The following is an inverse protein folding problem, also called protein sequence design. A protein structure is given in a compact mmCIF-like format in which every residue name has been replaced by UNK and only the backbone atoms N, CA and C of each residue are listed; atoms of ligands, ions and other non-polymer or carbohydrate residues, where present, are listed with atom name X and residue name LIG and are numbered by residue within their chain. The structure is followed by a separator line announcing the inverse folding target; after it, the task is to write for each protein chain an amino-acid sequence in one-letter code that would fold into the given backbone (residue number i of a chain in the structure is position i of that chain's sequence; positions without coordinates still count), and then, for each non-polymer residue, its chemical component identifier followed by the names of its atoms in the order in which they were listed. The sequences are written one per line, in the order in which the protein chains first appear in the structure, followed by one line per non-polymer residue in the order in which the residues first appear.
data_IF_063281049427
#
_entry.id   IF_063281049427
#
_cell.length_a   1.000
_cell.length_b   1.000
_cell.length_c   1.000
_cell.angle_alpha   90.00
_cell.angle_beta   90.00
_cell.angle_gamma   90.00
#
_symmetry.space_group_name_H-M   'P 1'
#
loop_
_entity.id
_entity.type
_entity.pdbx_description
1 polymer ?
#
# COMPACT_ATOMS: atom_id res chain seq x y z
N UNK A 1 -37.31 -58.86 -8.88
CA UNK A 1 -35.95 -58.10 -9.47
C UNK A 1 -36.58 -56.47 -9.55
N UNK A 2 -35.80 -54.88 -9.34
CA UNK A 2 -36.76 -53.89 -9.84
C UNK A 2 -35.64 -53.47 -11.63
N UNK A 3 -36.73 -53.40 -12.23
CA UNK A 3 -37.13 -53.56 -13.46
C UNK A 3 -35.73 -52.08 -14.18
N UNK A 4 -34.67 -53.23 -15.15
CA UNK A 4 -33.54 -52.10 -15.28
C UNK A 4 -34.21 -50.45 -15.73
N UNK A 5 -35.43 -50.52 -16.20
CA UNK A 5 -35.95 -49.21 -16.21
C UNK A 5 -36.30 -48.26 -15.28
N UNK A 6 -36.23 -48.88 -14.18
CA UNK A 6 -36.82 -48.15 -13.19
C UNK A 6 -35.14 -47.53 -12.23
N UNK A 7 -34.12 -48.61 -12.54
CA UNK A 7 -32.99 -48.06 -12.48
C UNK A 7 -31.93 -46.70 -12.84
N UNK A 8 -32.74 -47.11 -14.55
CA UNK A 8 -31.85 -45.41 -15.78
C UNK A 8 -32.80 -44.42 -14.87
N UNK A 9 -33.98 -45.02 -14.84
CA UNK A 9 -34.68 -43.24 -14.11
C UNK A 9 -34.56 -43.09 -13.51
N UNK A 10 -33.80 -43.93 -12.00
CA UNK A 10 -33.24 -43.20 -10.82
C UNK A 10 -32.28 -42.91 -10.75
N UNK A 11 -31.80 -43.81 -11.59
CA UNK A 11 -29.98 -43.13 -12.04
C UNK A 11 -29.75 -41.44 -12.82
N UNK A 12 -30.67 -41.31 -13.79
CA UNK A 12 -30.90 -40.14 -14.26
C UNK A 12 -31.61 -38.60 -13.19
N UNK A 13 -32.71 -39.40 -12.58
CA UNK A 13 -32.75 -38.37 -11.56
C UNK A 13 -32.06 -38.15 -10.21
N UNK A 14 -30.94 -38.56 -9.81
CA UNK A 14 -29.75 -38.61 -9.19
C UNK A 14 -28.87 -37.74 -9.92
N UNK A 15 -28.57 -37.72 -11.05
CA UNK A 15 -27.58 -37.02 -11.77
C UNK A 15 -28.24 -35.89 -11.94
N UNK A 16 -29.24 -35.50 -12.44
CA UNK A 16 -30.18 -34.14 -12.33
C UNK A 16 -30.65 -33.29 -11.19
N UNK A 17 -30.51 -34.18 -10.07
CA UNK A 17 -30.96 -33.71 -8.51
C UNK A 17 -28.86 -32.89 -7.93
N UNK A 18 -28.12 -34.21 -8.67
CA UNK A 18 -27.00 -33.76 -8.14
C UNK A 18 -25.95 -32.60 -8.53
N UNK A 19 -26.76 -32.19 -9.79
CA UNK A 19 -26.40 -30.88 -10.87
C UNK A 19 -26.64 -29.41 -10.75
N UNK A 20 -28.15 -29.43 -9.76
CA UNK A 20 -29.34 -28.92 -9.42
C UNK A 20 -28.07 -28.17 -8.50
N UNK A 21 -27.56 -29.17 -7.33
CA UNK A 21 -27.08 -28.19 -5.67
C UNK A 21 -25.71 -27.69 -6.09
N UNK A 22 -24.98 -27.96 -7.49
CA UNK A 22 -23.87 -27.42 -7.62
C UNK A 22 -24.19 -25.73 -8.20
N UNK A 23 -25.23 -25.09 -8.64
CA UNK A 23 -25.97 -24.57 -9.49
C UNK A 23 -26.68 -23.61 -8.79
N UNK A 24 -26.92 -23.39 -7.02
CA UNK A 24 -27.22 -22.23 -6.52
C UNK A 24 -26.89 -21.79 -5.63
N UNK A 25 -25.28 -21.32 -5.80
CA UNK A 25 -24.68 -20.35 -5.02
C UNK A 25 -24.35 -19.35 -6.45
N UNK A 26 -24.75 -17.88 -6.54
CA UNK A 26 -25.05 -16.89 -7.65
C UNK A 26 -23.63 -16.85 -8.22
N UNK A 27 -24.10 -16.83 -10.08
CA UNK A 27 -23.84 -16.29 -11.21
C UNK A 27 -22.46 -15.43 -11.41
N UNK A 28 -21.21 -16.01 -11.73
CA UNK A 28 -20.42 -15.10 -12.32
C UNK A 28 -20.25 -15.23 -14.44
N UNK A 29 -20.33 -14.00 -15.03
CA UNK A 29 -20.51 -14.41 -16.57
C UNK A 29 -19.59 -15.58 -16.91
N UNK A 30 -19.82 -16.07 -17.75
CA UNK A 30 -19.21 -17.10 -18.83
C UNK A 30 -18.31 -16.32 -19.36
N UNK A 31 -16.99 -16.97 -19.01
CA UNK A 31 -15.93 -16.87 -19.99
C UNK A 31 -15.82 -17.84 -20.52
N UNK A 32 -15.74 -18.00 -22.08
CA UNK A 32 -15.52 -19.41 -22.90
C UNK A 32 -14.79 -20.43 -22.22
N UNK A 33 -14.66 -21.39 -22.29
CA UNK A 33 -13.22 -22.40 -21.81
C UNK A 33 -12.21 -22.31 -23.09
N UNK A 34 -11.82 -21.76 -22.98
CA UNK A 34 -10.50 -22.24 -23.49
C UNK A 34 -9.36 -22.89 -22.65
N UNK A 35 -9.10 -23.27 -22.61
CA UNK A 35 -7.94 -24.31 -21.77
C UNK A 35 -7.49 -24.12 -21.12
N UNK A 36 -7.19 -23.11 -19.83
CA UNK A 36 -6.26 -22.60 -18.81
C UNK A 36 -5.31 -23.40 -19.09
N UNK A 37 -4.30 -23.46 -19.99
CA UNK A 37 -2.79 -24.28 -19.89
C UNK A 37 -2.21 -24.49 -17.78
N UNK A 38 -2.67 -24.34 -16.94
CA UNK A 38 -2.39 -24.30 -15.92
C UNK A 38 -0.46 -24.27 -15.39
N UNK A 39 0.29 -24.79 -16.49
CA UNK A 39 1.56 -24.72 -16.45
C UNK A 39 2.02 -23.25 -16.94
N UNK A 40 0.85 -22.39 -17.54
CA UNK A 40 1.26 -20.98 -17.99
C UNK A 40 0.94 -19.59 -17.04
N UNK A 41 -0.10 -20.12 -16.02
CA UNK A 41 -0.66 -19.32 -15.10
C UNK A 41 0.73 -18.74 -14.11
N UNK A 42 1.65 -19.06 -13.86
CA UNK A 42 2.65 -18.80 -12.91
C UNK A 42 3.37 -17.50 -13.81
N UNK A 43 3.64 -18.12 -15.09
CA UNK A 43 4.60 -17.00 -15.76
C UNK A 43 3.71 -16.17 -16.27
N UNK A 44 2.49 -15.93 -16.13
CA UNK A 44 1.58 -15.45 -16.88
C UNK A 44 1.77 -14.04 -15.46
N UNK A 45 1.76 -14.78 -14.15
CA UNK A 45 1.72 -13.76 -13.24
C UNK A 45 3.27 -13.22 -12.76
N UNK A 46 4.35 -13.70 -13.32
CA UNK A 46 5.53 -13.24 -13.03
C UNK A 46 6.22 -11.87 -14.15
N UNK A 47 5.19 -12.08 -15.28
CA UNK A 47 5.22 -11.63 -16.35
C UNK A 47 4.38 -9.95 -15.78
N UNK A 48 3.01 -10.47 -15.16
CA UNK A 48 2.37 -9.38 -14.74
C UNK A 48 3.40 -8.31 -13.70
N UNK A 49 3.48 -8.98 -12.61
CA UNK A 49 4.29 -8.46 -11.23
C UNK A 49 5.26 -7.79 -12.12
N UNK A 50 6.24 -8.14 -12.92
CA UNK A 50 7.32 -7.63 -13.71
C UNK A 50 7.22 -6.32 -14.35
N UNK A 51 6.11 -6.53 -15.03
CA UNK A 51 5.34 -5.41 -16.13
C UNK A 51 4.71 -3.91 -15.19
N UNK A 52 4.01 -4.60 -14.19
CA UNK A 52 3.70 -3.71 -13.26
C UNK A 52 4.55 -3.12 -11.69
N UNK A 53 5.61 -3.76 -11.40
CA UNK A 53 5.90 -3.27 -9.94
C UNK A 53 6.42 -2.03 -9.86
N UNK A 54 6.22 -1.65 -9.17
CA UNK A 54 7.30 0.30 -9.25
C UNK A 54 7.96 0.15 -8.48
N UNK A 55 8.67 0.76 -8.47
CA UNK A 55 9.79 1.55 -7.43
C UNK A 55 9.26 1.26 -5.91
N UNK A 56 10.29 0.84 -5.18
CA UNK A 56 9.76 0.54 -3.88
C UNK A 56 10.45 1.73 -3.00
N UNK A 57 10.14 2.05 -1.59
CA UNK A 57 10.15 3.22 -0.73
C UNK A 57 11.19 3.76 -0.39
N UNK A 58 11.98 2.96 -0.31
CA UNK A 58 13.67 2.94 -0.20
C UNK A 58 14.34 3.58 -1.67
N UNK A 59 13.62 3.21 -2.77
CA UNK A 59 14.29 3.97 -4.14
C UNK A 59 14.06 4.88 -4.18
N UNK A 60 12.43 5.54 -4.18
CA UNK A 60 11.95 6.59 -4.16
C UNK A 60 12.41 7.48 -3.28
N UNK A 61 12.13 7.04 -2.12
CA UNK A 61 12.92 8.08 -0.79
C UNK A 61 14.39 8.50 -0.91
N UNK A 62 15.17 7.98 -1.28
CA UNK A 62 17.01 8.23 -2.02
C UNK A 62 16.37 9.34 -3.68
N UNK A 63 15.61 8.87 -4.18
CA UNK A 63 15.54 9.80 -5.30
C UNK A 63 15.23 10.91 -5.77
N UNK A 64 14.62 11.41 -4.17
CA UNK A 64 14.21 12.75 -3.48
C UNK A 64 15.47 13.44 -3.01
N UNK A 65 15.90 12.92 -2.00
CA UNK A 65 16.87 13.37 -1.46
C UNK A 65 17.90 13.29 -2.67
N UNK A 66 18.54 12.99 -3.52
CA UNK A 66 19.59 13.46 -4.49
C UNK A 66 18.99 14.42 -5.27
N UNK A 67 17.80 14.47 -5.83
CA UNK A 67 17.19 15.60 -6.35
C UNK A 67 17.16 16.68 -5.70
N UNK A 68 17.81 16.65 -4.24
CA UNK A 68 17.48 17.89 -3.32
C UNK A 68 19.06 18.48 -3.30
N UNK A 69 19.99 17.38 -3.44
CA UNK A 69 21.22 17.16 -3.35
C UNK A 69 21.56 17.94 -1.73
N UNK A 70 20.61 17.09 -0.77
CA UNK A 70 20.56 16.93 0.57
C UNK A 70 21.56 15.95 1.21
N UNK A 71 22.65 16.02 2.42
CA UNK A 71 22.71 14.74 2.98
C UNK A 71 21.79 14.03 4.10
N UNK A 72 22.08 12.52 3.97
CA UNK A 72 21.87 11.63 4.36
C UNK A 72 21.18 11.93 5.84
N UNK A 73 21.93 13.23 6.92
CA UNK A 73 22.32 13.22 7.83
C UNK A 73 21.48 14.46 8.39
N UNK A 74 21.50 15.10 7.67
CA UNK A 74 20.59 16.39 6.83
C UNK A 74 19.57 16.04 7.51
N UNK A 75 18.82 14.79 6.58
CA UNK A 75 17.27 14.34 6.24
C UNK A 75 16.80 13.92 7.29
N UNK A 76 17.85 13.02 8.43
CA UNK A 76 17.28 12.12 9.41
C UNK A 76 17.07 13.11 10.51
N UNK A 77 18.12 13.93 10.68
CA UNK A 77 18.10 15.12 11.71
C UNK A 77 16.61 15.74 11.57
N UNK A 78 16.66 16.53 10.90
CA UNK A 78 15.47 17.46 10.05
C UNK A 78 13.99 16.71 10.32
N UNK A 79 13.65 15.49 9.82
CA UNK A 79 12.75 14.81 9.91
C UNK A 79 13.08 14.15 11.63
N UNK A 80 13.34 14.45 12.79
CA UNK A 80 13.92 13.65 13.78
C UNK A 80 13.60 12.04 13.87
N UNK A 81 14.67 11.94 13.33
CA UNK A 81 14.88 10.07 13.24
C UNK A 81 15.92 10.14 13.46
N UNK A 82 16.25 9.05 14.56
CA UNK A 82 17.12 8.33 15.19
C UNK A 82 17.89 7.68 13.85
N UNK A 83 19.72 7.82 13.70
CA UNK A 83 20.31 7.46 12.49
C UNK A 83 20.53 5.95 12.39
N UNK A 84 19.85 4.89 13.34
CA UNK A 84 20.11 3.38 13.32
C UNK A 84 18.37 3.04 12.31
N UNK A 85 17.34 3.55 12.83
CA UNK A 85 16.16 3.73 12.14
C UNK A 85 16.21 3.90 10.56
N UNK A 86 17.31 5.39 10.39
CA UNK A 86 17.43 5.46 9.05
C UNK A 86 18.33 4.60 8.10
N UNK A 87 19.20 3.91 8.87
CA UNK A 87 19.85 3.01 8.43
C UNK A 87 19.04 2.08 8.06
N UNK A 88 18.27 1.50 8.48
CA UNK A 88 17.29 0.24 8.37
C UNK A 88 16.32 0.80 7.12
N UNK A 89 16.29 1.95 6.81
CA UNK A 89 15.43 2.38 5.89
C UNK A 89 16.55 2.02 4.55
N UNK A 90 17.97 2.37 4.82
CA UNK A 90 18.50 2.40 3.68
C UNK A 90 19.13 0.89 3.12
N UNK A 91 19.34 0.11 4.68
CA UNK A 91 20.09 -1.03 4.25
C UNK A 91 18.97 -1.87 3.89
N UNK A 92 17.44 -2.29 4.30
CA UNK A 92 16.84 -3.36 4.33
C UNK A 92 15.63 -2.56 2.96
N UNK A 93 15.86 -3.29 1.81
CA UNK A 93 14.87 -2.85 0.69
C UNK A 93 13.34 -3.21 0.99
N UNK A 94 12.76 -4.45 2.18
CA UNK A 94 11.84 -4.68 2.60
C UNK A 94 11.28 -3.95 4.02
N UNK A 95 12.07 -2.91 4.47
CA UNK A 95 12.14 -2.10 5.64
C UNK A 95 10.75 -1.20 5.06
N UNK A 96 9.96 -0.90 6.29
CA UNK A 96 8.68 0.12 5.65
C UNK A 96 8.33 0.73 6.97
N UNK A 97 8.82 1.74 7.09
CA UNK A 97 8.83 2.62 7.71
C UNK A 97 7.12 3.36 8.11
N UNK A 98 7.25 3.53 9.31
CA UNK A 98 5.93 3.84 9.78
C UNK A 98 4.85 4.95 8.92
N UNK A 99 3.66 5.37 9.02
CA UNK A 99 3.34 6.41 8.48
C UNK A 99 3.90 8.14 8.67
N UNK A 100 3.95 8.07 10.38
CA UNK A 100 4.23 9.25 10.59
C UNK A 100 5.98 9.52 10.44
N UNK A 101 6.78 8.22 10.49
CA UNK A 101 8.02 8.78 10.10
C UNK A 101 8.48 8.84 8.34
N UNK A 102 7.60 8.59 7.33
CA UNK A 102 7.16 8.96 6.10
C UNK A 102 6.63 9.97 5.86
N UNK A 103 5.83 10.32 6.76
CA UNK A 103 5.44 11.87 6.52
C UNK A 103 6.53 12.92 6.78
N UNK A 104 7.24 12.46 8.17
CA UNK A 104 8.45 13.24 8.76
C UNK A 104 9.71 13.60 7.42
N UNK A 105 9.55 12.45 6.79
CA UNK A 105 10.58 12.51 5.88
C UNK A 105 10.32 13.37 4.69
N UNK A 106 9.05 13.40 3.96
CA UNK A 106 8.56 13.91 3.31
C UNK A 106 8.87 15.57 3.85
N UNK A 107 8.26 16.19 4.80
CA UNK A 107 8.33 17.28 5.52
C UNK A 107 9.67 17.16 5.37
N UNK A 108 10.72 16.68 5.81
CA UNK A 108 12.00 17.06 6.05
C UNK A 108 12.84 17.33 4.74
N UNK A 109 11.98 16.75 3.39
CA UNK A 109 12.25 17.17 2.17
C UNK A 109 11.90 18.16 1.35
N UNK A 110 11.05 18.66 2.20
CA UNK A 110 10.11 19.90 1.52
C UNK A 110 9.55 19.34 -0.14
N UNK A 111 9.37 18.31 0.42
CA UNK A 111 7.85 17.73 -0.69
C UNK A 111 6.43 18.50 -0.74
N UNK A 112 6.38 18.79 -2.09
CA UNK A 112 5.22 19.24 -2.33
C UNK A 112 3.90 18.03 -2.19
N UNK A 113 2.50 18.15 -2.00
CA UNK A 113 1.78 17.12 -1.87
C UNK A 113 1.42 16.21 -2.67
N UNK A 114 1.67 16.47 -4.11
CA UNK A 114 2.06 15.29 -5.05
C UNK A 114 3.02 14.56 -4.75
N UNK A 115 4.26 14.85 -4.65
CA UNK A 115 5.42 14.42 -4.29
C UNK A 115 5.39 13.53 -2.85
N UNK A 116 4.76 13.80 -2.14
CA UNK A 116 4.23 13.32 -1.14
C UNK A 116 3.48 12.51 -0.68
N UNK A 117 2.51 12.20 -1.21
CA UNK A 117 1.20 11.51 -2.01
C UNK A 117 1.77 10.12 -2.53
N UNK A 118 3.12 10.42 -3.44
CA UNK A 118 3.76 9.42 -4.05
C UNK A 118 5.01 8.35 -3.22
N UNK A 119 5.42 9.52 -2.12
CA UNK A 119 6.08 8.73 -1.15
C UNK A 119 5.64 8.13 0.09
N UNK A 120 3.85 8.41 -0.11
CA UNK A 120 3.71 8.00 1.13
C UNK A 120 2.76 6.44 0.76
N UNK A 121 2.36 6.55 -0.76
CA UNK A 121 1.86 5.32 -1.74
C UNK A 121 2.95 3.83 -1.66
N UNK A 122 3.95 4.54 -2.02
CA UNK A 122 5.09 3.82 -1.91
C UNK A 122 5.42 2.80 -0.69
N UNK A 123 5.12 3.58 0.56
CA UNK A 123 4.74 2.30 1.97
C UNK A 123 3.69 1.99 2.20
N UNK A 124 2.59 2.13 1.64
CA UNK A 124 1.12 1.76 1.78
C UNK A 124 0.31 2.86 2.14
N UNK A 125 0.83 3.84 2.48
CA UNK A 125 -0.12 5.14 3.50
C UNK A 125 -0.75 6.00 2.29
N UNK A 126 -1.51 7.06 2.70
CA UNK A 126 -2.42 7.77 2.21
C UNK A 126 -2.46 8.82 3.65
N UNK A 127 -2.81 9.78 3.13
CA UNK A 127 -3.66 11.36 4.08
C UNK A 127 -4.88 11.08 4.00
N UNK A 128 -5.60 10.48 4.90
CA UNK A 128 -7.41 10.74 4.98
C UNK A 128 -7.53 11.59 4.98
N UNK A 129 -9.09 12.07 4.55
CA UNK A 129 -9.69 13.22 4.53
C UNK A 129 -10.44 13.09 6.06
N UNK A 130 -10.78 11.92 6.23
CA UNK A 130 -11.76 11.83 7.46
C UNK A 130 -10.76 11.77 9.23
N UNK A 131 -9.53 12.20 8.56
CA UNK A 131 -8.98 11.73 9.98
C UNK A 131 -7.96 13.58 10.13
N UNK A 132 -8.71 14.04 11.67
CA UNK A 132 -7.67 15.22 11.90
C UNK A 132 -6.55 15.33 11.53
N UNK A 133 -5.67 14.54 11.87
CA UNK A 133 -4.55 14.68 11.79
C UNK A 133 -3.99 14.41 10.93
N UNK A 134 -4.25 13.86 9.61
CA UNK A 134 -3.90 13.74 7.97
C UNK A 134 -4.45 15.34 7.43
N UNK A 135 -5.51 15.56 8.07
CA UNK A 135 -5.95 17.20 7.69
C UNK A 135 -4.99 18.28 8.03
N UNK A 136 -4.50 18.43 9.26
CA UNK A 136 -3.55 19.12 9.24
C UNK A 136 -2.29 18.58 8.73
N UNK A 137 -1.62 17.81 8.59
CA UNK A 137 -0.83 17.59 7.58
C UNK A 137 -0.53 18.04 6.12
N UNK A 138 -1.95 17.89 5.40
CA UNK A 138 -2.36 18.11 4.28
C UNK A 138 -2.19 20.02 4.40
N UNK A 139 -2.48 20.72 5.48
CA UNK A 139 -3.12 21.82 5.25
C UNK A 139 -1.23 22.52 5.28
N UNK A 140 -0.45 21.79 6.44
CA UNK A 140 0.95 22.31 6.44
C UNK A 140 1.61 22.20 4.65
N UNK A 141 1.38 21.17 4.14
CA UNK A 141 1.98 21.02 3.03
C UNK A 141 1.50 21.87 1.45
N UNK A 142 0.23 22.17 1.67
CA UNK A 142 -1.07 23.30 1.18
C UNK A 142 0.04 24.80 1.41
N UNK A 143 0.19 24.69 2.83
CA UNK A 143 0.81 26.47 3.13
C UNK A 143 2.18 26.15 3.08
N UNK A 144 2.70 25.34 2.74
CA UNK A 144 4.57 25.09 2.59
C UNK A 144 4.86 24.96 3.77
N UNK A 145 4.59 24.64 5.03
CA UNK A 145 4.87 24.51 6.02
C UNK A 145 5.58 23.58 6.51
N UNK A 146 6.97 23.26 6.53
CA UNK A 146 7.88 21.91 6.33
C UNK A 146 8.74 21.77 8.07
N UNK A 147 8.78 22.69 8.31
CA UNK A 147 9.57 22.99 9.71
C UNK A 147 8.76 21.60 11.07
N UNK A 148 9.35 20.98 11.80
CA UNK A 148 8.89 19.42 12.44
C UNK A 148 8.32 20.69 13.54
N UNK A 149 9.30 21.78 13.81
CA UNK A 149 8.43 22.48 14.90
C UNK A 149 7.16 23.28 14.66
N UNK A 150 6.88 23.83 13.72
CA UNK A 150 5.18 24.29 13.29
C UNK A 150 4.66 23.42 13.04
N UNK A 151 5.01 21.99 12.52
CA UNK A 151 4.25 21.45 11.69
C UNK A 151 3.18 20.40 13.59
N UNK A 152 4.53 20.16 14.39
CA UNK A 152 4.00 19.89 15.87
C UNK A 152 3.18 20.72 16.94
N UNK A 153 3.32 22.01 16.37
CA UNK A 153 2.70 23.23 17.11
C UNK A 153 1.37 23.09 16.42
N UNK A 154 1.09 22.82 15.05
CA UNK A 154 0.13 22.76 14.24
C UNK A 154 -0.85 21.59 15.08
N UNK A 155 -0.26 20.08 15.15
CA UNK A 155 -0.82 19.46 15.83
C UNK A 155 -0.87 19.37 17.07
N UNK A 156 -0.45 20.33 18.21
CA UNK A 156 -0.70 20.33 19.52
C UNK A 156 -1.76 21.18 19.59
N UNK A 157 -1.95 22.16 19.05
CA UNK A 157 -3.65 22.84 19.06
C UNK A 157 -4.64 22.32 18.83
N UNK A 158 -4.34 21.07 18.25
CA UNK A 158 -5.86 20.28 18.15
C UNK A 158 -5.54 19.09 18.70
N UNK A 159 -4.79 19.28 20.04
CA UNK A 159 -4.46 18.16 21.05
C UNK A 159 -4.03 16.74 20.22
N UNK A 160 -2.98 16.73 19.29
CA UNK A 160 -2.84 15.71 18.60
C UNK A 160 -1.58 15.49 19.12
N UNK A 161 -1.05 14.22 18.94
CA UNK A 161 0.17 13.86 19.33
C UNK A 161 1.29 14.02 17.69
N UNK A 162 2.63 14.77 18.35
CA UNK A 162 3.77 14.95 17.30
C UNK A 162 4.10 14.33 16.06
N UNK A 163 4.51 14.62 15.33
CA UNK A 163 4.38 13.82 14.29
C UNK A 163 6.17 13.20 14.51
N UNK A 164 7.25 13.58 14.84
CA UNK A 164 8.22 12.45 15.27
C UNK A 164 8.73 13.30 16.84
N UNK A 165 9.36 12.30 17.22
CA UNK A 165 9.61 13.13 18.84
C UNK A 165 10.69 14.19 18.84
N UNK A 166 10.72 15.08 19.37
CA UNK A 166 11.91 16.65 19.45
C UNK A 166 12.79 15.89 19.85
N UNK A 167 13.93 15.65 19.08
CA UNK A 167 15.21 15.35 19.66
C UNK A 167 15.91 16.48 20.22
N UNK A 168 15.46 17.19 21.25
CA UNK A 168 16.25 17.83 22.01
C UNK A 168 17.52 17.80 22.09
#
# INVERSE_FOLDING_TARGET
MLEKKLLIELQEYVERNLFRLNFSFCESPKYSEEELCIDALPMEMEAFIKKKRKPTFSQVLFSFIDKKGASDSDIYKRAGIDRRHFSKIRSNPDYRPGKNTTIALAMALELNKNQTDQLLSTAGYSLSESDTFDLVIRFCLEKKIYSMHDVNQALDYFSLKPLAGVIE
#
